data_IF_343752274239
#
_entry.id   IF_343752274239
#
_cell.length_a   1.000
_cell.length_b   1.000
_cell.length_c   1.000
_cell.angle_alpha   90.00
_cell.angle_beta   90.00
_cell.angle_gamma   90.00
#
_symmetry.space_group_name_H-M   'P 1'
#
loop_
_entity.id
_entity.type
_entity.pdbx_description
1 polymer ?
#
# COMPACT_ATOMS: atom_id res chain seq x y z
N UNK A 1 -6.27 8.17 -5.09
CA UNK A 1 -6.48 8.87 -6.34
C UNK A 1 -6.02 9.21 -7.04
N UNK A 2 -5.96 9.64 -8.52
CA UNK A 2 -5.66 10.88 -9.19
C UNK A 2 -6.12 12.48 -8.38
N UNK A 3 -5.55 13.33 -8.73
CA UNK A 3 -6.10 14.91 -8.18
C UNK A 3 -6.88 15.01 -8.74
N UNK A 4 -7.30 15.22 -9.96
CA UNK A 4 -8.53 15.03 -10.78
C UNK A 4 -9.47 14.35 -10.62
N UNK A 5 -9.58 13.01 -10.01
CA UNK A 5 -10.53 12.28 -9.50
C UNK A 5 -11.00 11.59 -10.66
N UNK A 6 -10.02 11.36 -12.08
CA UNK A 6 -10.21 10.82 -12.96
C UNK A 6 -9.26 9.13 -13.17
N UNK A 7 -8.67 9.03 -12.07
CA UNK A 7 -7.89 7.73 -11.88
C UNK A 7 -8.35 7.12 -10.82
N UNK A 8 -8.82 5.67 -10.45
CA UNK A 8 -8.49 5.50 -8.99
C UNK A 8 -7.61 4.36 -9.28
N UNK A 9 -6.52 4.13 -8.73
CA UNK A 9 -5.31 3.18 -8.49
C UNK A 9 -6.36 2.23 -7.09
N UNK A 10 -6.29 0.67 -7.52
CA UNK A 10 -6.96 -0.11 -6.73
C UNK A 10 -5.89 -0.94 -6.18
N UNK A 11 -5.52 -1.36 -4.94
CA UNK A 11 -4.24 -1.91 -4.57
C UNK A 11 -5.11 -3.36 -4.31
N UNK A 12 -4.60 -4.08 -4.44
CA UNK A 12 -5.04 -5.65 -4.46
C UNK A 12 -4.21 -6.74 -3.68
N UNK A 13 -4.45 -7.51 -2.69
CA UNK A 13 -3.85 -8.69 -2.65
C UNK A 13 -4.83 -9.98 -2.36
N UNK A 14 -4.24 -11.15 -3.10
CA UNK A 14 -5.45 -11.96 -2.99
C UNK A 14 -4.94 -12.81 -1.70
N UNK A 15 -6.01 -13.62 -0.61
CA UNK A 15 -5.52 -14.57 0.30
C UNK A 15 -4.87 -15.14 -0.07
N UNK A 16 -3.56 -15.04 0.76
CA UNK A 16 -2.04 -15.59 0.87
C UNK A 16 -1.34 -15.54 0.41
N UNK A 17 -1.58 -14.18 -0.34
CA UNK A 17 -0.49 -13.56 -1.94
C UNK A 17 -0.18 -14.60 -3.04
N UNK A 18 -1.71 -15.77 -3.29
CA UNK A 18 -1.18 -17.12 -4.58
C UNK A 18 -1.91 -15.85 -5.63
N UNK A 19 -1.44 -16.44 -6.88
CA UNK A 19 -2.51 -15.99 -8.14
C UNK A 19 -2.50 -14.58 -8.61
N UNK A 20 -1.71 -13.78 -7.83
CA UNK A 20 -1.49 -12.12 -8.30
C UNK A 20 -1.97 -11.80 -9.48
N UNK A 21 -1.05 -12.59 -10.01
CA UNK A 21 -0.98 -12.36 -11.94
C UNK A 21 -2.77 -12.07 -12.47
N UNK A 22 -2.84 -13.80 -12.10
CA UNK A 22 -4.25 -14.17 -12.56
C UNK A 22 -5.30 -13.64 -12.27
N UNK A 23 -5.46 -13.12 -10.89
CA UNK A 23 -6.59 -12.12 -9.96
C UNK A 23 -6.45 -11.15 -10.93
N UNK A 24 -5.27 -10.36 -10.98
CA UNK A 24 -4.86 -8.68 -11.83
C UNK A 24 -5.77 -8.93 -13.72
N UNK A 25 -5.51 -10.26 -13.65
CA UNK A 25 -5.84 -10.31 -14.97
C UNK A 25 -7.40 -10.31 -15.53
N UNK A 26 -8.30 -11.08 -14.10
CA UNK A 26 -9.46 -11.50 -14.08
C UNK A 26 -9.93 -9.83 -13.55
N UNK A 27 -9.53 -9.13 -13.17
CA UNK A 27 -10.08 -7.75 -12.51
C UNK A 27 -9.96 -7.12 -13.95
N UNK A 28 -9.02 -7.10 -14.37
CA UNK A 28 -8.63 -6.41 -15.70
C UNK A 28 -10.01 -6.24 -16.59
N UNK A 29 -9.80 -7.58 -17.07
CA UNK A 29 -11.12 -7.98 -17.70
C UNK A 29 -12.34 -7.76 -17.62
N UNK A 30 -12.70 -7.65 -16.30
CA UNK A 30 -13.67 -7.11 -15.56
C UNK A 30 -14.31 -5.68 -15.17
N UNK A 31 -13.28 -4.93 -15.67
CA UNK A 31 -12.70 -3.46 -15.29
C UNK A 31 -14.12 -2.86 -15.76
N UNK A 32 -14.52 -2.73 -16.79
CA UNK A 32 -16.15 -2.31 -17.49
C UNK A 32 -17.38 -2.66 -16.78
N UNK A 33 -17.36 -3.23 -16.09
CA UNK A 33 -19.09 -3.89 -14.99
C UNK A 33 -18.63 -3.12 -13.69
N UNK A 34 -16.99 -3.35 -13.11
CA UNK A 34 -16.76 -2.94 -12.09
C UNK A 34 -16.98 -1.82 -11.79
N UNK A 35 -16.07 -0.78 -12.68
CA UNK A 35 -16.36 0.73 -13.05
C UNK A 35 -17.98 1.32 -12.91
N UNK A 36 -18.75 0.57 -13.59
CA UNK A 36 -20.58 0.80 -13.33
C UNK A 36 -20.82 0.45 -11.61
N UNK A 37 -20.69 -0.49 -11.09
CA UNK A 37 -20.79 -0.88 -9.95
C UNK A 37 -20.63 -0.25 -8.89
N UNK A 38 -18.96 0.31 -9.36
CA UNK A 38 -18.69 1.49 -7.99
C UNK A 38 -19.24 2.79 -8.42
N UNK A 39 -19.52 3.28 -9.47
CA UNK A 39 -20.33 4.69 -9.95
C UNK A 39 -21.64 4.78 -9.19
N UNK A 40 -22.47 3.66 -9.39
CA UNK A 40 -23.43 3.14 -8.84
C UNK A 40 -23.50 2.72 -7.32
N UNK A 41 -23.00 2.93 -6.49
CA UNK A 41 -22.39 2.14 -5.03
C UNK A 41 -22.50 3.55 -4.48
N UNK A 42 -21.26 4.09 -5.16
CA UNK A 42 -20.83 5.39 -4.36
C UNK A 42 -21.26 7.16 -4.97
N UNK A 43 -22.41 6.85 -5.60
CA UNK A 43 -23.13 7.98 -5.97
C UNK A 43 -22.18 8.87 -6.97
N UNK A 44 -21.66 8.33 -7.86
CA UNK A 44 -20.49 9.77 -8.32
C UNK A 44 -21.22 10.18 -9.37
N UNK A 45 -20.86 11.50 -9.73
CA UNK A 45 -21.29 12.24 -11.01
C UNK A 45 -20.60 11.53 -12.08
N UNK A 46 -19.06 11.27 -12.10
CA UNK A 46 -18.49 10.50 -13.12
C UNK A 46 -17.59 9.53 -12.50
N UNK A 47 -17.29 7.76 -13.02
CA UNK A 47 -17.03 7.18 -13.03
C UNK A 47 -15.51 7.34 -13.48
N UNK A 48 -14.74 7.42 -12.07
CA UNK A 48 -13.18 7.12 -12.78
C UNK A 48 -12.87 5.57 -13.21
N UNK A 49 -11.60 5.92 -13.96
CA UNK A 49 -10.84 4.78 -14.75
C UNK A 49 -10.23 4.11 -13.42
N UNK A 50 -10.42 2.96 -13.62
CA UNK A 50 -10.50 2.02 -12.57
C UNK A 50 -8.32 1.27 -13.00
N UNK A 51 -7.40 0.99 -12.35
CA UNK A 51 -6.58 0.99 -12.57
C UNK A 51 -6.31 0.08 -11.27
N UNK A 52 -5.99 -1.79 -11.54
CA UNK A 52 -5.48 -2.80 -10.68
C UNK A 52 -3.90 -3.00 -10.25
N UNK A 53 -3.08 -2.83 -8.95
CA UNK A 53 -2.51 -2.79 -8.59
C UNK A 53 -1.74 -4.07 -7.80
N UNK A 54 -0.89 -4.87 -7.44
CA UNK A 54 -0.80 -5.67 -6.35
C UNK A 54 -0.33 -4.62 -5.17
N UNK A 55 -0.70 -5.08 -3.72
CA UNK A 55 -0.60 -4.76 -3.04
C UNK A 55 1.08 -4.97 -2.07
N UNK A 56 2.48 -4.35 -2.52
CA UNK A 56 3.53 -4.33 -2.00
C UNK A 56 3.80 -4.28 -0.47
N UNK A 57 2.56 -3.43 0.50
CA UNK A 57 2.86 -3.30 1.59
C UNK A 57 3.30 -4.45 2.61
N UNK A 58 2.90 -5.50 2.57
CA UNK A 58 3.51 -6.75 3.02
C UNK A 58 5.10 -7.01 2.84
N UNK A 59 5.36 -7.38 1.77
CA UNK A 59 6.70 -7.51 1.72
C UNK A 59 7.65 -6.28 2.01
N UNK A 60 7.36 -4.63 2.12
CA UNK A 60 7.98 -3.93 2.61
C UNK A 60 7.99 -3.81 3.50
N UNK A 61 6.50 -4.23 4.21
CA UNK A 61 7.18 -3.70 6.13
C UNK A 61 7.43 -5.41 6.77
N UNK A 62 7.55 -6.38 5.79
CA UNK A 62 9.05 -7.58 6.06
C UNK A 62 10.23 -7.24 6.11
N UNK A 63 10.91 -6.17 4.96
CA UNK A 63 12.04 -6.27 4.30
C UNK A 63 11.96 -4.70 5.35
N UNK A 64 11.20 -3.98 5.87
CA UNK A 64 11.50 -2.70 7.10
C UNK A 64 11.96 -3.39 8.57
N UNK A 65 11.21 -4.67 8.82
CA UNK A 65 11.15 -5.05 9.96
C UNK A 65 12.46 -5.98 10.12
N UNK A 66 13.22 -6.65 9.01
CA UNK A 66 14.43 -7.35 9.04
C UNK A 66 15.88 -6.02 9.21
N UNK A 67 15.59 -5.00 8.58
CA UNK A 67 16.21 -4.02 8.53
C UNK A 67 16.24 -3.19 9.89
N UNK A 68 15.21 -3.22 10.83
CA UNK A 68 15.54 -2.43 12.09
C UNK A 68 15.93 -3.60 12.91
N UNK A 69 15.64 -5.36 12.57
CA UNK A 69 16.72 -5.90 13.36
C UNK A 69 18.01 -6.56 13.00
N UNK A 70 18.52 -5.16 12.65
CA UNK A 70 19.94 -5.41 11.88
C UNK A 70 20.82 -4.42 13.52
N UNK A 71 21.84 -5.49 13.98
CA UNK A 71 22.84 -4.82 15.50
C UNK A 71 22.70 -3.55 14.61
N UNK A 72 23.61 -2.94 13.60
CA UNK A 72 23.74 -1.44 13.47
C UNK A 72 22.80 -0.22 13.87
N UNK A 73 21.58 -0.53 13.71
CA UNK A 73 20.48 0.10 13.28
C UNK A 73 19.68 -0.46 15.48
N UNK A 74 19.72 -1.77 15.64
CA UNK A 74 19.07 -2.00 17.14
C UNK A 74 19.94 -0.90 18.07
N UNK A 75 21.42 -0.80 17.67
CA UNK A 75 22.23 0.11 18.37
C UNK A 75 21.63 1.64 18.74
N UNK A 76 21.26 2.06 17.52
CA UNK A 76 20.81 3.43 17.20
C UNK A 76 19.73 3.93 18.01
N UNK A 77 18.60 2.71 18.40
CA UNK A 77 17.55 2.73 18.64
C UNK A 77 17.27 2.82 19.84
N UNK A 78 18.44 2.11 20.99
CA UNK A 78 18.70 1.47 22.27
C UNK A 78 19.33 2.67 23.30
N UNK A 79 19.74 3.68 22.13
CA UNK A 79 20.95 5.04 22.85
C UNK A 79 19.65 6.00 22.79
N UNK A 80 19.08 5.84 23.83
CA UNK A 80 18.42 7.34 24.86
C UNK A 80 18.25 8.83 23.69
N UNK A 81 17.49 8.97 23.16
CA UNK A 81 18.09 10.63 23.19
C UNK A 81 18.04 11.78 24.13
N UNK A 82 17.13 11.15 25.25
CA UNK A 82 17.28 11.84 26.54
C UNK A 82 18.92 12.07 27.30
N UNK A 83 20.03 11.03 26.77
CA UNK A 83 21.20 11.24 27.41
C UNK A 83 22.15 12.14 27.02
N UNK A 84 21.93 12.85 26.04
CA UNK A 84 22.71 14.02 25.37
C UNK A 84 22.60 15.22 26.18
N UNK A 85 21.13 15.69 26.84
CA UNK A 85 20.38 17.03 27.19
C UNK A 85 21.39 17.06 28.63
N UNK A 86 21.89 16.14 29.37
CA UNK A 86 22.15 16.20 30.75
C UNK A 86 24.11 17.09 30.77
N UNK A 87 24.67 16.81 29.64
CA UNK A 87 25.97 17.34 29.59
C UNK A 87 26.42 18.40 29.59
N UNK A 88 26.07 19.41 29.07
CA UNK A 88 26.09 21.50 29.01
C UNK A 88 25.28 21.62 30.39
N UNK A 89 25.79 21.54 31.60
CA UNK A 89 25.33 22.49 32.78
C UNK A 89 26.97 23.22 33.07
#
# INVERSE_FOLDING_TARGET
MSPDLKLATIYVMPLGGRDTEMVLAALERNKKFLRGEVARRVNLKFAPDLRFRVDERFDEAERIEKLLRTPAVQRDLEQDPDQDREEEQ
#
